data_IF_852464678998
#
_entry.id   IF_852464678998
#
_cell.length_a   1.000
_cell.length_b   1.000
_cell.length_c   1.000
_cell.angle_alpha   90.00
_cell.angle_beta   90.00
_cell.angle_gamma   90.00
#
_symmetry.space_group_name_H-M   'P 1'
#
loop_
_entity.id
_entity.type
_entity.pdbx_description
1 polymer ?
#
# COMPACT_ATOMS: atom_id res chain seq x y z
N UNK A 1 1.57 -16.08 49.20
CA UNK A 1 2.00 -14.81 49.27
C UNK A 1 2.00 -14.08 48.52
N UNK A 2 3.30 -13.95 47.73
CA UNK A 2 3.72 -13.32 46.46
C UNK A 2 3.07 -13.48 45.20
N UNK A 3 2.65 -15.54 45.02
CA UNK A 3 1.93 -15.61 43.72
C UNK A 3 0.56 -15.40 43.88
N UNK A 4 -0.06 -15.47 45.00
CA UNK A 4 -1.49 -14.95 44.90
C UNK A 4 -1.66 -13.34 44.68
N UNK A 5 -0.75 -12.68 45.07
CA UNK A 5 -0.53 -11.05 44.63
C UNK A 5 -0.30 -10.96 43.25
N UNK A 6 0.87 -11.57 42.82
CA UNK A 6 0.89 -11.58 41.16
C UNK A 6 -0.52 -12.37 40.54
N UNK A 7 -0.95 -13.12 41.06
CA UNK A 7 -2.49 -13.62 40.23
C UNK A 7 -3.57 -12.03 40.27
N UNK A 8 -3.83 -11.71 41.34
CA UNK A 8 -4.40 -10.88 41.51
C UNK A 8 -4.60 -9.58 40.91
N UNK A 9 -2.99 -9.07 41.00
CA UNK A 9 -2.83 -8.00 39.78
C UNK A 9 -2.67 -8.12 38.05
N UNK A 10 -2.34 -9.44 38.13
CA UNK A 10 -2.76 -10.10 36.87
C UNK A 10 -4.13 -9.95 36.16
N UNK A 11 -4.90 -10.55 37.29
CA UNK A 11 -6.10 -10.23 36.82
C UNK A 11 -6.87 -9.09 36.86
N UNK A 12 -6.65 -8.17 37.72
CA UNK A 12 -6.78 -6.71 37.50
C UNK A 12 -6.61 -5.99 36.41
N UNK A 13 -5.32 -6.72 35.42
CA UNK A 13 -4.93 -5.77 34.44
C UNK A 13 -5.49 -6.03 33.36
N UNK A 14 -6.46 -7.64 33.15
CA UNK A 14 -6.80 -8.01 32.35
C UNK A 14 -8.21 -7.60 32.30
N UNK A 15 -8.88 -7.40 33.28
CA UNK A 15 -10.78 -6.66 33.65
C UNK A 15 -10.30 -5.16 33.06
N UNK A 16 -9.26 -4.43 33.68
CA UNK A 16 -9.13 -2.69 33.04
C UNK A 16 -8.45 -3.30 31.49
N UNK A 17 -8.41 -4.22 30.96
CA UNK A 17 -7.92 -4.18 29.24
C UNK A 17 -9.75 -4.24 28.68
N UNK A 18 -10.33 -5.14 29.32
CA UNK A 18 -12.04 -5.45 28.58
C UNK A 18 -12.94 -4.26 28.48
N UNK A 19 -12.77 -3.34 29.54
CA UNK A 19 -13.33 -2.60 29.96
C UNK A 19 -13.03 -1.04 29.01
N UNK A 20 -12.08 -0.88 28.29
CA UNK A 20 -11.07 -0.13 27.82
C UNK A 20 -11.69 -0.11 26.27
N UNK A 21 -11.87 -1.67 25.39
CA UNK A 21 -12.12 -1.86 24.35
C UNK A 21 -13.87 -1.88 24.33
N UNK A 22 -14.24 -0.91 23.33
CA UNK A 22 -15.60 -1.19 23.00
C UNK A 22 -15.79 -2.14 21.93
N UNK A 23 -17.27 -3.11 22.49
CA UNK A 23 -17.64 -4.31 21.65
C UNK A 23 -18.86 -3.44 20.52
N UNK A 24 -18.14 -3.31 19.15
CA UNK A 24 -18.96 -2.75 18.57
C UNK A 24 -19.48 -3.50 17.99
N UNK A 25 -21.21 -3.76 17.85
CA UNK A 25 -21.81 -4.53 17.11
C UNK A 25 -22.83 -3.59 15.95
N UNK A 26 -22.31 -3.89 15.22
CA UNK A 26 -23.67 -3.20 13.94
C UNK A 26 -24.11 -2.44 13.83
N UNK A 27 -24.38 -1.12 13.09
CA UNK A 27 -25.43 -0.59 11.89
C UNK A 27 -24.73 0.31 10.73
N UNK A 28 -25.93 -0.54 10.01
CA UNK A 28 -26.10 0.26 8.26
C UNK A 28 -25.77 1.40 7.81
N UNK A 29 -25.45 1.48 6.58
CA UNK A 29 -25.24 2.78 5.62
C UNK A 29 -26.22 3.24 4.94
N UNK A 30 -26.22 4.83 5.28
CA UNK A 30 -27.36 5.45 4.43
C UNK A 30 -26.93 6.93 3.97
N UNK A 31 -26.69 6.74 2.80
CA UNK A 31 -26.51 8.36 1.87
C UNK A 31 -26.03 9.34 1.75
N UNK A 32 -25.48 9.49 0.41
CA UNK A 32 -24.93 10.89 -0.93
C UNK A 32 -25.44 11.65 -0.59
N UNK A 33 -24.04 12.49 -0.44
CA UNK A 33 -24.48 13.89 -1.48
C UNK A 33 -23.31 14.77 -1.54
N UNK A 34 -23.06 14.35 -3.42
CA UNK A 34 -22.25 15.41 -4.39
C UNK A 34 -21.93 16.47 -4.37
N UNK A 35 -20.55 16.25 -4.92
CA UNK A 35 -19.20 17.01 -5.54
C UNK A 35 -19.96 18.03 -6.55
N UNK A 36 -19.76 19.08 -6.39
CA UNK A 36 -19.70 20.51 -7.86
C UNK A 36 -18.70 21.34 -7.91
N UNK A 37 -17.51 20.57 -8.56
CA UNK A 37 -16.15 21.37 -8.88
C UNK A 37 -16.99 22.53 -9.40
N UNK A 38 -16.29 23.37 -9.70
CA UNK A 38 -16.74 25.32 -10.76
C UNK A 38 -15.05 25.05 -11.48
N UNK A 39 -15.02 25.11 -12.90
CA UNK A 39 -13.95 25.57 -13.62
C UNK A 39 -13.86 26.70 -13.36
N UNK A 40 -12.59 27.55 -13.94
CA UNK A 40 -12.13 28.50 -14.72
C UNK A 40 -10.47 29.30 -14.06
N UNK A 41 -9.47 29.69 -14.16
CA UNK A 41 -9.16 30.38 -16.00
C UNK A 41 -7.64 30.07 -15.96
N UNK A 42 -6.94 30.48 -17.34
CA UNK A 42 -6.07 31.52 -17.74
C UNK A 42 -4.66 31.62 -17.32
N UNK A 43 -3.64 31.27 -17.60
CA UNK A 43 -2.28 31.72 -17.29
C UNK A 43 -1.13 31.25 -18.27
N UNK A 44 -0.57 31.85 -19.29
CA UNK A 44 0.50 32.12 -19.98
C UNK A 44 1.69 31.79 -19.44
N UNK A 45 2.31 31.48 -20.67
CA UNK A 45 4.15 31.60 -20.95
C UNK A 45 4.76 30.12 -19.93
N UNK A 46 6.11 30.31 -20.53
CA UNK A 46 6.94 30.30 -21.67
C UNK A 46 7.84 28.71 -21.78
N UNK A 47 8.12 28.89 -22.82
CA UNK A 47 8.84 27.89 -23.48
C UNK A 47 10.29 27.88 -23.13
N UNK A 48 11.04 27.36 -22.16
CA UNK A 48 12.55 26.71 -22.28
C UNK A 48 12.81 25.44 -22.50
N UNK A 49 13.54 26.14 -23.57
CA UNK A 49 14.17 24.71 -24.69
C UNK A 49 15.28 24.06 -23.47
N UNK A 50 15.57 23.36 -22.85
CA UNK A 50 16.57 22.69 -22.16
C UNK A 50 17.19 21.96 -23.05
N UNK A 51 18.51 22.39 -24.17
CA UNK A 51 19.24 21.79 -24.43
C UNK A 51 20.09 20.25 -23.15
N UNK A 52 19.29 19.24 -23.36
CA UNK A 52 20.00 18.04 -22.75
C UNK A 52 21.34 17.68 -23.40
N UNK A 53 22.39 18.29 -23.01
CA UNK A 53 23.59 17.86 -23.29
C UNK A 53 24.03 16.24 -22.89
N UNK A 54 23.91 15.38 -23.69
CA UNK A 54 24.07 13.82 -23.60
C UNK A 54 24.94 13.24 -23.14
N UNK A 55 25.98 13.29 -22.29
CA UNK A 55 27.45 12.63 -21.75
C UNK A 55 27.16 11.04 -22.44
N UNK A 56 28.25 11.25 -23.07
CA UNK A 56 28.27 10.05 -23.70
C UNK A 56 28.81 8.98 -22.20
N UNK A 57 27.73 8.00 -22.31
CA UNK A 57 27.07 7.20 -21.17
C UNK A 57 28.37 5.77 -21.04
N UNK A 58 29.26 6.37 -20.53
CA UNK A 58 30.65 5.40 -19.76
C UNK A 58 29.07 4.00 -19.49
N UNK A 59 29.28 3.05 -20.34
CA UNK A 59 28.26 1.57 -20.15
C UNK A 59 29.09 0.68 -18.32
N UNK A 60 27.91 1.03 -17.87
CA UNK A 60 27.92 0.04 -16.59
C UNK A 60 28.42 -1.13 -16.66
N UNK A 61 29.45 -1.75 -15.78
CA UNK A 61 30.38 -2.95 -15.86
C UNK A 61 29.22 -3.97 -15.41
N UNK A 62 27.87 -3.66 -14.77
CA UNK A 62 27.01 -4.67 -14.29
C UNK A 62 25.75 -4.84 -15.27
N UNK A 63 25.81 -4.77 -16.60
CA UNK A 63 24.71 -4.96 -18.13
C UNK A 63 25.62 -5.83 -18.67
N UNK A 64 24.87 -7.19 -18.45
CA UNK A 64 25.16 -8.18 -19.50
C UNK A 64 24.40 -7.32 -21.08
N UNK A 65 25.12 -6.73 -22.06
CA UNK A 65 24.82 -6.72 -23.34
C UNK A 65 25.54 -7.59 -24.21
N UNK A 66 24.30 -8.71 -24.51
CA UNK A 66 24.59 -9.50 -25.59
C UNK A 66 25.53 -9.35 -26.59
N UNK A 67 26.33 -10.11 -26.98
CA UNK A 67 28.00 -9.58 -27.74
C UNK A 67 26.85 -8.87 -29.48
N UNK A 68 26.08 -10.02 -30.23
CA UNK A 68 25.08 -10.22 -30.94
C UNK A 68 24.33 -8.94 -31.42
N UNK A 69 23.91 -8.36 -30.59
CA UNK A 69 23.20 -6.59 -30.76
C UNK A 69 23.92 -5.33 -31.41
N UNK A 70 25.11 -5.47 -32.28
CA UNK A 70 25.93 -5.29 -32.57
C UNK A 70 25.19 -4.72 -34.27
N UNK A 71 24.24 -5.95 -34.72
CA UNK A 71 23.66 -5.67 -35.56
C UNK A 71 21.95 -4.96 -35.60
N UNK A 72 21.78 -4.65 -34.34
CA UNK A 72 20.49 -4.10 -34.13
C UNK A 72 21.00 -2.22 -34.26
N UNK A 73 20.75 -1.89 -35.49
CA UNK A 73 20.83 -0.19 -35.99
C UNK A 73 19.20 0.21 -35.71
N UNK A 74 19.00 1.06 -34.98
CA UNK A 74 17.78 1.87 -34.96
C UNK A 74 17.83 2.79 -35.98
N UNK A 75 18.42 3.70 -36.35
CA UNK A 75 18.38 4.26 -37.91
C UNK A 75 18.20 3.04 -39.20
N UNK A 76 18.98 2.12 -39.04
CA UNK A 76 18.30 1.23 -39.85
C UNK A 76 17.15 0.53 -39.54
N UNK A 77 16.11 -0.01 -38.11
CA UNK A 77 15.24 0.14 -38.43
C UNK A 77 14.31 1.20 -38.77
N UNK A 78 14.65 2.33 -38.21
CA UNK A 78 13.79 3.61 -38.81
C UNK A 78 13.76 3.94 -40.00
N UNK A 79 14.47 3.60 -41.20
CA UNK A 79 14.95 4.16 -42.77
C UNK A 79 14.18 2.92 -42.65
N UNK A 80 14.04 1.31 -42.47
CA UNK A 80 13.04 0.50 -42.97
C UNK A 80 11.29 1.08 -42.81
N UNK A 81 11.24 1.30 -42.00
CA UNK A 81 9.73 1.70 -41.35
C UNK A 81 9.68 2.95 -42.26
N UNK A 82 10.00 3.80 -42.70
CA UNK A 82 9.70 4.97 -43.21
C UNK A 82 9.98 4.83 -44.84
N UNK A 83 10.76 3.92 -45.49
CA UNK A 83 10.78 3.32 -46.95
C UNK A 83 9.43 2.50 -46.95
N UNK A 84 8.95 1.78 -46.06
CA UNK A 84 7.94 0.81 -46.24
C UNK A 84 6.51 1.94 -46.28
N UNK A 85 6.43 2.97 -45.52
CA UNK A 85 5.19 3.46 -45.71
C UNK A 85 5.53 4.52 -46.90
N UNK A 86 6.76 4.70 -47.79
CA UNK A 86 6.47 5.35 -48.90
C UNK A 86 6.16 4.66 -50.17
N UNK A 87 6.70 3.46 -50.18
CA UNK A 87 5.99 2.61 -51.09
C UNK A 87 5.22 1.73 -51.04
N UNK A 88 4.32 1.40 -50.09
CA UNK A 88 2.93 1.26 -49.85
C UNK A 88 2.22 2.13 -49.69
N UNK A 89 1.74 3.07 -50.84
CA UNK A 89 1.07 3.89 -51.19
C UNK A 89 -0.54 3.13 -50.40
N UNK A 90 -1.02 3.39 -49.63
CA UNK A 90 -2.54 3.49 -48.81
C UNK A 90 -3.19 2.66 -50.08
N UNK A 91 -3.71 1.82 -49.89
CA UNK A 91 -4.56 1.13 -50.51
C UNK A 91 -5.69 1.85 -50.50
N UNK A 92 -6.72 2.46 -51.48
CA UNK A 92 -7.94 3.16 -51.63
C UNK A 92 -9.09 2.00 -51.68
N UNK A 93 -8.68 1.35 -49.80
CA UNK A 93 -9.65 0.36 -49.67
C UNK A 93 -10.87 1.30 -48.87
N UNK A 94 -11.76 1.44 -49.80
CA UNK A 94 -12.96 1.85 -49.23
C UNK A 94 -13.37 0.61 -48.87
N UNK A 95 -13.05 0.34 -47.45
CA UNK A 95 -13.74 -0.51 -46.61
C UNK A 95 -14.87 -0.59 -46.23
N UNK A 96 -15.84 -0.57 -47.11
CA UNK A 96 -17.01 -0.90 -47.40
C UNK A 96 -17.46 -2.57 -46.64
N UNK A 97 -16.26 -3.08 -45.57
CA UNK A 97 -16.61 -4.21 -44.99
C UNK A 97 -16.41 -3.75 -43.56
N UNK A 98 -17.16 -2.57 -42.94
CA UNK A 98 -18.00 -2.64 -41.31
C UNK A 98 -18.93 -3.60 -41.06
N UNK A 99 -19.45 -4.10 -42.30
CA UNK A 99 -20.15 -5.36 -42.05
C UNK A 99 -19.65 -6.85 -41.99
N UNK A 100 -19.46 -6.92 -40.34
CA UNK A 100 -19.77 -8.44 -40.94
C UNK A 100 -20.78 -9.67 -41.38
N UNK A 101 -20.70 -10.00 -42.35
CA UNK A 101 -20.64 -11.09 -43.52
C UNK A 101 -22.14 -11.11 -43.40
N UNK A 102 -22.96 -10.59 -42.85
CA UNK A 102 -24.65 -11.26 -42.82
C UNK A 102 -24.89 -10.10 -43.79
N UNK A 103 -25.18 -9.27 -44.86
CA UNK A 103 -26.16 -7.86 -44.75
C UNK A 103 -25.88 -7.41 -45.80
N UNK A 104 -25.58 -8.12 -47.02
CA UNK A 104 -26.39 -7.59 -48.23
C UNK A 104 -27.94 -8.26 -48.65
N UNK A 105 -28.02 -9.29 -47.38
CA UNK A 105 -29.40 -9.89 -47.63
C UNK A 105 -30.16 -9.69 -46.63
N UNK A 106 -29.94 -8.81 -45.64
CA UNK A 106 -31.07 -8.16 -44.61
C UNK A 106 -31.41 -6.54 -44.62
N UNK A 107 -32.45 -6.69 -44.78
CA UNK A 107 -32.90 -5.16 -45.25
C UNK A 107 -32.09 -3.92 -44.15
N UNK A 108 -31.80 -2.81 -44.50
CA UNK A 108 -31.57 -1.52 -43.67
C UNK A 108 -32.08 -1.67 -42.34
N UNK A 109 -33.88 -1.94 -42.13
CA UNK A 109 -34.70 -1.29 -40.91
C UNK A 109 -34.05 -2.23 -39.79
N UNK A 110 -33.60 -3.88 -40.33
CA UNK A 110 -33.18 -4.96 -39.54
C UNK A 110 -31.90 -4.89 -38.88
N UNK A 111 -31.04 -4.26 -39.90
CA UNK A 111 -29.57 -3.46 -39.28
C UNK A 111 -29.44 -2.29 -38.24
N UNK A 112 -30.36 -1.44 -38.01
CA UNK A 112 -31.20 -0.66 -37.20
C UNK A 112 -30.90 -1.51 -36.31
N UNK A 113 -32.12 -1.91 -36.16
CA UNK A 113 -32.71 -2.84 -34.69
C UNK A 113 -31.72 -3.72 -34.42
N UNK A 114 -30.92 -4.29 -34.72
CA UNK A 114 -29.53 -5.10 -34.51
C UNK A 114 -28.50 -4.09 -33.89
N UNK A 115 -28.16 -2.98 -34.06
CA UNK A 115 -27.38 -1.71 -34.19
C UNK A 115 -27.91 -1.25 -32.67
N UNK A 116 -29.02 -0.95 -32.32
CA UNK A 116 -29.54 -0.19 -31.24
C UNK A 116 -29.92 -1.55 -30.18
N UNK A 117 -29.90 -2.83 -30.83
CA UNK A 117 -30.04 -3.72 -29.41
C UNK A 117 -28.90 -3.78 -29.07
N UNK A 118 -27.76 -3.80 -29.86
CA UNK A 118 -26.25 -4.02 -29.14
C UNK A 118 -26.13 -2.67 -28.52
N UNK A 119 -26.39 -1.49 -28.84
CA UNK A 119 -25.90 -0.23 -28.29
C UNK A 119 -26.46 0.02 -26.53
N UNK A 120 -27.52 -0.58 -26.66
CA UNK A 120 -28.46 -0.86 -25.29
C UNK A 120 -27.79 -1.72 -24.57
N UNK A 121 -27.13 -2.79 -24.68
CA UNK A 121 -26.41 -3.84 -24.47
C UNK A 121 -25.26 -3.29 -23.52
N UNK A 122 -24.58 -2.64 -24.51
CA UNK A 122 -23.67 -2.42 -24.28
C UNK A 122 -23.62 -0.65 -22.90
N UNK A 123 -24.66 -0.33 -23.29
CA UNK A 123 -24.99 1.00 -21.87
C UNK A 123 -25.06 0.58 -21.09
N UNK A 124 -25.99 -0.63 -20.87
CA UNK A 124 -26.01 -1.49 -19.62
C UNK A 124 -24.92 -1.93 -19.02
N UNK A 125 -23.93 -2.73 -19.51
CA UNK A 125 -22.74 -2.97 -19.23
C UNK A 125 -21.87 -2.20 -18.91
N UNK A 126 -21.69 -0.92 -19.54
CA UNK A 126 -20.83 0.03 -19.19
C UNK A 126 -21.81 0.94 -17.55
N UNK A 127 -22.99 0.79 -17.40
CA UNK A 127 -23.67 1.10 -15.92
C UNK A 127 -23.59 0.18 -14.86
N UNK A 128 -23.30 -0.94 -15.31
CA UNK A 128 -23.12 -2.13 -14.78
C UNK A 128 -21.74 -1.62 -13.42
N UNK A 129 -20.46 -1.69 -14.51
CA UNK A 129 -19.43 -1.18 -14.41
C UNK A 129 -18.85 0.19 -13.84
N UNK A 130 -19.71 1.00 -14.20
CA UNK A 130 -19.69 2.84 -13.24
C UNK A 130 -20.60 2.17 -11.75
N UNK A 131 -21.64 1.11 -11.86
CA UNK A 131 -21.69 1.05 -10.73
C UNK A 131 -21.23 0.10 -9.57
N UNK A 132 -20.40 -0.74 -9.82
CA UNK A 132 -19.04 -1.44 -9.64
C UNK A 132 -18.19 -0.68 -9.24
N UNK A 133 -17.70 -0.04 -9.72
CA UNK A 133 -16.30 1.08 -9.69
C UNK A 133 -16.70 2.02 -8.30
N UNK A 134 -17.99 2.57 -8.01
CA UNK A 134 -18.30 3.37 -7.61
C UNK A 134 -18.77 2.58 -5.85
N UNK A 135 -18.78 1.28 -5.61
CA UNK A 135 -19.34 0.70 -4.81
C UNK A 135 -17.46 0.14 -4.24
N UNK A 136 -16.46 -0.10 -5.39
CA UNK A 136 -15.32 0.00 -5.30
C UNK A 136 -14.66 0.84 -4.22
N UNK A 137 -14.91 2.17 -4.97
CA UNK A 137 -14.42 3.79 -4.18
C UNK A 137 -14.99 3.90 -2.80
N UNK A 138 -16.15 3.27 -2.64
CA UNK A 138 -16.94 3.58 -1.32
C UNK A 138 -16.11 2.65 -0.14
N UNK A 139 -16.21 1.21 -0.66
CA UNK A 139 -14.97 0.40 0.03
C UNK A 139 -13.06 0.55 0.22
N UNK A 140 -12.89 1.52 -0.57
CA UNK A 140 -11.55 1.80 -0.59
C UNK A 140 -11.43 2.78 0.68
N UNK A 141 -12.72 3.83 0.60
CA UNK A 141 -12.48 4.71 1.67
C UNK A 141 -12.75 4.53 2.73
N UNK A 142 -13.54 3.41 2.97
CA UNK A 142 -13.73 2.54 4.30
C UNK A 142 -12.47 2.16 5.11
N UNK A 143 -11.98 1.24 4.04
CA UNK A 143 -10.68 0.44 4.11
C UNK A 143 -9.51 1.66 4.71
N UNK A 144 -9.25 2.60 3.89
CA UNK A 144 -8.50 3.56 4.63
C UNK A 144 -8.79 4.69 5.39
N UNK A 145 -10.29 4.46 6.21
CA UNK A 145 -10.52 5.08 7.06
C UNK A 145 -10.31 3.98 8.74
N UNK A 146 -10.31 2.64 8.00
CA UNK A 146 -9.80 1.32 8.92
C UNK A 146 -8.40 1.73 8.94
N UNK A 147 -7.26 1.60 7.68
CA UNK A 147 -6.38 1.40 8.23
C UNK A 147 -5.73 3.01 9.19
N UNK A 148 -6.22 4.23 8.47
CA UNK A 148 -5.44 5.56 9.50
C UNK A 148 -5.86 5.04 11.24
N UNK A 149 -7.50 4.56 11.29
CA UNK A 149 -7.32 4.56 13.15
C UNK A 149 -6.52 3.31 13.51
N UNK A 150 -5.92 2.37 13.20
CA UNK A 150 -4.71 1.17 13.88
C UNK A 150 -3.75 1.75 13.39
N UNK A 151 -3.94 2.19 12.63
CA UNK A 151 -1.93 3.19 12.41
C UNK A 151 -1.83 4.16 13.99
N UNK A 152 -2.68 4.68 14.24
CA UNK A 152 -3.58 5.76 15.25
C UNK A 152 -3.15 4.77 16.57
N UNK A 153 -3.64 3.92 16.29
CA UNK A 153 -3.49 2.58 17.84
C UNK A 153 -2.02 2.29 17.64
N UNK A 154 -1.72 1.90 16.98
CA UNK A 154 0.06 1.04 16.83
C UNK A 154 0.80 1.95 17.09
N UNK A 155 1.03 3.27 16.67
CA UNK A 155 1.52 4.81 17.30
C UNK A 155 0.85 4.81 18.76
N UNK A 156 -0.26 5.16 19.62
CA UNK A 156 -0.10 4.63 21.11
C UNK A 156 0.15 3.65 22.03
N UNK A 157 0.28 2.07 21.28
CA UNK A 157 0.78 0.88 21.67
C UNK A 157 2.68 0.96 21.72
N UNK A 158 2.93 1.73 20.17
CA UNK A 158 4.36 2.02 20.41
C UNK A 158 4.71 2.38 21.86
N UNK A 159 4.41 3.95 22.13
CA UNK A 159 4.48 5.15 23.12
C UNK A 159 4.46 4.08 24.67
N UNK A 160 3.60 3.09 24.55
CA UNK A 160 3.55 2.74 26.03
C UNK A 160 4.89 1.35 26.39
N UNK A 161 4.62 0.45 24.79
CA UNK A 161 5.83 -0.36 24.83
C UNK A 161 7.26 0.60 25.12
N UNK A 162 7.58 1.89 24.74
CA UNK A 162 8.70 2.87 24.99
C UNK A 162 9.02 2.85 26.65
N UNK A 163 7.68 3.23 27.23
CA UNK A 163 7.38 3.46 28.20
C UNK A 163 7.31 2.23 29.24
N UNK A 164 7.59 1.35 28.94
CA UNK A 164 7.73 -0.04 29.79
C UNK A 164 8.72 -0.57 29.67
N UNK A 165 9.19 -0.56 28.54
CA UNK A 165 11.02 -0.76 28.37
C UNK A 165 11.90 -0.17 28.99
N UNK A 166 11.81 1.20 29.36
CA UNK A 166 12.47 2.00 30.27
C UNK A 166 11.57 2.04 31.83
N UNK A 167 10.86 1.35 32.27
CA UNK A 167 10.69 1.06 33.65
C UNK A 167 11.21 -0.47 33.92
N UNK A 168 11.23 -1.34 32.84
CA UNK A 168 11.88 -2.62 32.81
C UNK A 168 13.41 -2.12 33.44
N UNK A 169 14.50 -1.61 32.30
CA UNK A 169 15.45 -1.24 32.60
C UNK A 169 15.72 -0.56 34.02
N UNK A 170 14.55 0.52 34.39
CA UNK A 170 14.93 0.40 35.90
C UNK A 170 15.06 -0.25 36.90
N UNK A 171 13.56 -1.38 36.84
CA UNK A 171 13.85 -2.33 38.05
C UNK A 171 14.88 -3.11 37.77
N UNK A 172 15.43 -3.67 36.37
CA UNK A 172 16.59 -4.13 36.59
C UNK A 172 17.62 -3.97 37.17
N UNK A 173 18.13 -2.76 36.85
CA UNK A 173 19.36 -1.82 37.98
C UNK A 173 19.05 -1.81 39.14
N UNK A 174 17.89 -1.75 39.76
CA UNK A 174 17.81 -1.57 41.32
C UNK A 174 17.71 -3.02 41.38
N UNK A 175 17.44 -4.13 41.11
CA UNK A 175 17.48 -5.56 41.33
C UNK A 175 18.79 -5.96 41.47
N UNK A 176 19.79 -5.15 40.42
CA UNK A 176 21.58 -6.11 40.39
C UNK A 176 22.33 -5.08 41.38
N UNK A 177 21.45 -4.12 41.76
CA UNK A 177 22.35 -3.22 42.92
C UNK A 177 21.13 -4.07 44.38
N UNK A 178 20.34 -4.42 44.57
CA UNK A 178 19.89 -4.92 45.65
C UNK A 178 20.25 -6.49 46.09
N UNK A 179 21.16 -7.07 44.82
CA UNK A 179 21.64 -8.62 44.17
C UNK A 179 22.95 -8.27 45.14
N UNK A 180 23.55 -7.48 44.54
CA UNK A 180 24.83 -6.80 44.91
C UNK A 180 25.14 -6.67 46.60
N UNK A 181 24.34 -5.87 47.15
CA UNK A 181 24.20 -5.83 48.55
C UNK A 181 24.01 -7.12 49.30
N UNK A 182 23.13 -7.95 48.92
CA UNK A 182 22.87 -9.04 49.46
C UNK A 182 24.06 -9.78 49.56
N UNK A 183 24.63 -10.31 48.19
CA UNK A 183 26.40 -11.05 48.38
C UNK A 183 26.94 -10.09 49.04
N UNK A 184 27.18 -9.22 49.30
CA UNK A 184 28.11 -8.66 49.97
C UNK A 184 27.96 -9.06 52.00
N UNK A 185 26.24 -8.52 52.29
CA UNK A 185 25.75 -9.10 53.37
C UNK A 185 26.42 -10.31 54.13
N UNK A 186 26.20 -11.23 52.81
CA UNK A 186 26.19 -12.82 52.73
C UNK A 186 27.70 -13.12 53.32
N UNK A 187 28.63 -12.35 52.38
CA UNK A 187 30.22 -12.59 52.95
C UNK A 187 30.25 -11.65 53.90
N UNK A 188 30.01 -10.73 54.34
CA UNK A 188 29.93 -10.52 55.86
C UNK A 188 30.18 -11.36 56.75
N UNK A 189 28.67 -12.09 56.63
CA UNK A 189 27.72 -13.27 57.87
C UNK A 189 28.80 -14.19 57.53
N UNK A 190 29.01 -14.58 56.81
CA UNK A 190 30.33 -15.88 56.52
C UNK A 190 30.94 -15.58 57.35
N UNK A 191 31.58 -14.35 57.09
CA UNK A 191 33.18 -13.27 58.11
C UNK A 191 32.98 -14.42 59.85
N UNK A 192 32.00 -13.60 59.98
CA UNK A 192 31.79 -13.23 61.19
C UNK A 192 31.47 -14.88 61.84
N UNK A 193 31.04 -15.35 61.08
CA UNK A 193 30.56 -16.77 61.57
C UNK A 193 32.16 -17.44 61.87
N UNK A 194 32.63 -17.67 60.57
CA UNK A 194 34.08 -18.08 60.63
C UNK A 194 34.78 -17.97 61.88
N UNK A 195 34.80 -16.39 62.65
CA UNK A 195 35.44 -15.73 63.59
C UNK A 195 35.33 -16.55 64.49
N UNK A 196 34.31 -16.48 64.65
CA UNK A 196 32.94 -17.34 65.98
C UNK A 196 33.10 -18.59 66.21
N UNK A 197 33.34 -18.84 65.64
CA UNK A 197 33.74 -21.06 65.03
C UNK A 197 35.23 -20.93 65.55
N UNK A 198 36.07 -19.65 65.55
CA UNK A 198 37.43 -19.81 65.89
C UNK A 198 37.95 -19.55 67.16
N UNK A 199 36.61 -18.80 68.24
CA UNK A 199 37.12 -18.58 69.37
C UNK A 199 35.98 -19.13 70.41
N UNK A 200 35.58 -20.12 69.80
CA UNK A 200 34.77 -21.15 70.77
C UNK A 200 35.76 -22.51 71.03
#
# INVERSE_FOLDING_TARGET
>A
RLNAELEAKTADLVRQAEEVIPKTKNVDPINKVQNKLHSASKGRKSNSRVKLKYSDVQTASDVAIPEDFSDFSLAKTISKIEGQLEEEGLPDYIDDGIFCGVSEDIGTEAQIRFLKAKLHVMQEELDNVVCECNKKEDEIQDLKSQLKNSEGDCMRQQRTINLQQSQTEKYKTLFEEASKKCDGLQQELSSVERTLQQQL
#
